data_IF_080712396093
#
_entry.id   IF_080712396093
#
_cell.length_a   1.000
_cell.length_b   1.000
_cell.length_c   1.000
_cell.angle_alpha   90.00
_cell.angle_beta   90.00
_cell.angle_gamma   90.00
#
_symmetry.space_group_name_H-M   'P 1'
#
loop_
_entity.id
_entity.type
_entity.pdbx_description
1 polymer ?
#
# COMPACT_ATOMS: atom_id res chain seq x y z
N UNK A 1 -24.87 9.23 13.07
CA UNK A 1 -24.42 8.57 12.01
C UNK A 1 -23.15 9.35 11.16
N UNK A 2 -21.91 8.47 11.73
CA UNK A 2 -21.16 9.26 11.09
C UNK A 2 -20.91 8.71 9.41
N UNK A 3 -20.42 9.91 8.96
CA UNK A 3 -20.34 9.33 7.15
C UNK A 3 -18.76 10.23 6.85
N UNK A 4 -18.60 9.31 5.79
CA UNK A 4 -16.76 9.09 5.09
C UNK A 4 -17.38 9.45 3.70
N UNK A 5 -16.13 9.78 2.79
CA UNK A 5 -16.32 9.50 1.76
C UNK A 5 -15.39 8.43 1.36
N UNK A 6 -16.18 8.13 0.23
CA UNK A 6 -16.57 7.18 -0.51
C UNK A 6 -16.47 7.59 -2.01
N UNK A 7 -15.23 7.85 -3.10
CA UNK A 7 -15.13 8.76 -4.32
C UNK A 7 -15.69 9.97 -4.00
N UNK A 8 -16.65 10.32 -4.88
CA UNK A 8 -17.03 11.95 -4.94
C UNK A 8 -18.96 11.26 -3.83
N UNK A 9 -18.89 10.32 -3.38
CA UNK A 9 -20.09 10.31 -2.63
C UNK A 9 -19.81 10.25 -1.43
N UNK A 10 -20.67 10.36 -0.45
CA UNK A 10 -20.81 10.66 1.14
C UNK A 10 -21.42 9.21 1.28
N UNK A 11 -20.62 8.05 2.11
CA UNK A 11 -21.09 6.84 2.68
C UNK A 11 -21.29 6.54 4.07
N UNK A 12 -22.12 5.93 4.56
CA UNK A 12 -21.48 5.51 6.16
C UNK A 12 -20.64 4.55 6.29
N UNK A 13 -19.58 5.28 7.62
CA UNK A 13 -18.49 4.41 7.58
C UNK A 13 -18.78 3.13 7.80
N UNK A 14 -19.61 2.44 8.18
CA UNK A 14 -20.37 1.23 8.03
C UNK A 14 -20.09 0.37 6.76
N UNK A 15 -20.63 0.72 5.74
CA UNK A 15 -20.94 0.47 4.13
C UNK A 15 -19.34 1.23 3.47
N UNK A 16 -19.00 2.36 3.84
CA UNK A 16 -17.36 2.61 2.95
C UNK A 16 -16.50 0.84 3.02
N UNK A 17 -16.53 0.12 3.99
CA UNK A 17 -15.33 -1.04 4.16
C UNK A 17 -15.94 -1.79 3.08
N UNK A 18 -17.11 -2.24 2.99
CA UNK A 18 -17.69 -3.38 2.43
C UNK A 18 -17.89 -2.84 1.32
N UNK A 19 -17.50 -1.51 0.33
CA UNK A 19 -17.65 -1.34 -0.60
C UNK A 19 -16.56 -0.84 -1.30
N UNK A 20 -15.38 -0.80 -0.43
CA UNK A 20 -14.05 -0.48 -1.32
C UNK A 20 -13.91 -2.03 -1.50
N UNK A 21 -14.22 -3.42 -0.11
CA UNK A 21 -13.91 -4.77 -0.62
C UNK A 21 -14.39 -4.98 -1.85
N UNK A 22 -15.34 -4.87 -2.10
CA UNK A 22 -16.27 -5.49 -3.52
C UNK A 22 -15.61 -4.60 -4.58
N UNK A 23 -15.26 -3.28 -4.81
CA UNK A 23 -14.63 -2.89 -5.69
C UNK A 23 -13.16 -3.81 -6.24
N UNK A 24 -12.45 -4.49 -5.16
CA UNK A 24 -10.95 -4.56 -4.92
C UNK A 24 -11.10 -6.20 -5.57
N UNK A 25 -12.34 -6.87 -4.89
CA UNK A 25 -12.51 -8.26 -5.58
C UNK A 25 -12.70 -8.53 -6.90
N UNK A 26 -13.61 -7.11 -7.48
CA UNK A 26 -14.06 -7.64 -9.05
C UNK A 26 -12.57 -7.38 -10.08
N UNK A 27 -11.93 -6.29 -9.34
CA UNK A 27 -10.59 -6.11 -10.23
C UNK A 27 -9.28 -6.50 -9.90
N UNK A 28 -9.56 -7.29 -8.71
CA UNK A 28 -7.82 -8.40 -8.26
C UNK A 28 -6.97 -9.00 -9.64
N UNK A 29 -7.93 -9.46 -10.07
CA UNK A 29 -6.78 -10.36 -11.10
C UNK A 29 -6.60 -9.29 -12.46
N UNK A 30 -7.02 -8.16 -12.98
CA UNK A 30 -6.87 -6.78 -13.54
C UNK A 30 -5.96 -5.91 -13.22
N UNK A 31 -6.12 -5.83 -12.02
CA UNK A 31 -5.81 -4.37 -10.73
C UNK A 31 -4.43 -3.53 -11.47
N UNK A 32 -3.46 -4.64 -11.99
CA UNK A 32 -2.33 -4.41 -12.88
C UNK A 32 -2.29 -3.64 -13.98
N UNK A 33 -3.03 -4.25 -14.45
CA UNK A 33 -3.08 -3.62 -16.52
C UNK A 33 -4.22 -2.61 -15.91
N UNK A 34 -5.32 -2.33 -14.94
CA UNK A 34 -6.15 -1.38 -14.73
C UNK A 34 -5.24 -0.09 -14.74
N UNK A 35 -4.01 -0.24 -13.42
CA UNK A 35 -3.22 0.93 -12.88
C UNK A 35 -2.24 1.17 -14.10
N UNK A 36 -1.61 0.56 -14.79
CA UNK A 36 -1.29 0.44 -16.06
C UNK A 36 -1.61 2.02 -17.00
N UNK A 37 -3.24 1.25 -17.54
CA UNK A 37 -4.07 2.19 -18.32
C UNK A 37 -4.48 3.53 -17.83
N UNK A 38 -4.51 3.25 -16.57
CA UNK A 38 -4.96 4.97 -15.65
C UNK A 38 -4.22 5.15 -15.18
N UNK A 39 -2.61 4.98 -15.49
CA UNK A 39 -1.25 6.05 -14.96
C UNK A 39 -0.44 5.73 -16.20
N UNK A 40 -1.08 5.85 -17.57
CA UNK A 40 0.07 5.34 -18.52
C UNK A 40 1.42 5.56 -18.29
N UNK A 41 1.59 4.00 -16.98
CA UNK A 41 2.43 3.32 -16.72
C UNK A 41 3.08 4.12 -15.30
N UNK A 42 3.31 5.28 -15.17
CA UNK A 42 3.51 6.36 -14.39
C UNK A 42 3.85 5.97 -12.76
N UNK A 43 2.64 4.87 -12.39
CA UNK A 43 2.82 4.31 -10.94
C UNK A 43 4.06 3.54 -10.93
N UNK A 44 4.71 3.09 -11.93
CA UNK A 44 5.71 2.13 -12.37
C UNK A 44 6.80 3.12 -11.34
N UNK A 45 7.26 4.03 -12.18
CA UNK A 45 8.07 4.94 -11.97
C UNK A 45 8.31 5.58 -10.24
N UNK A 46 6.96 5.63 -9.96
CA UNK A 46 6.55 6.13 -8.63
C UNK A 46 6.61 5.42 -7.15
N UNK A 47 6.65 4.06 -7.83
CA UNK A 47 7.05 2.71 -7.10
C UNK A 47 8.57 2.89 -6.73
N UNK A 48 9.17 2.75 -7.83
CA UNK A 48 10.50 3.02 -8.01
C UNK A 48 11.37 3.61 -7.27
N UNK A 49 10.84 5.04 -7.08
CA UNK A 49 11.19 6.24 -6.75
C UNK A 49 11.01 5.66 -5.14
N UNK A 50 9.78 5.68 -4.70
CA UNK A 50 9.48 4.74 -3.37
C UNK A 50 10.18 3.75 -2.89
N UNK A 51 11.02 3.05 -3.88
CA UNK A 51 11.55 2.06 -3.24
C UNK A 51 13.05 2.79 -3.17
N UNK A 52 13.85 3.77 -3.78
CA UNK A 52 14.79 4.38 -3.95
C UNK A 52 14.76 5.01 -2.50
N UNK A 53 14.07 5.74 -2.15
CA UNK A 53 13.97 6.26 -1.13
C UNK A 53 13.68 5.59 0.53
N UNK A 54 12.97 4.74 0.17
CA UNK A 54 13.47 4.00 1.48
C UNK A 54 14.86 3.50 2.08
N UNK A 55 15.56 3.70 0.94
CA UNK A 55 16.97 3.39 1.31
C UNK A 55 17.35 2.20 2.35
N UNK A 56 16.82 0.91 1.76
CA UNK A 56 16.75 -0.27 2.18
C UNK A 56 18.49 -0.66 2.42
N UNK A 57 18.44 -1.60 3.05
CA UNK A 57 19.83 -2.34 3.54
C UNK A 57 19.23 -3.54 3.16
N UNK A 58 20.96 -4.37 3.67
CA UNK A 58 20.37 -5.73 3.51
C UNK A 58 20.41 -5.66 5.37
N UNK A 59 19.04 -6.73 5.58
CA UNK A 59 18.79 -7.33 7.17
C UNK A 59 17.39 -6.13 7.41
N UNK A 60 17.02 -4.99 6.37
CA UNK A 60 16.12 -4.33 6.83
C UNK A 60 14.82 -4.85 7.18
N UNK A 61 13.95 -4.73 8.06
CA UNK A 61 12.83 -5.13 8.02
C UNK A 61 11.18 -4.10 7.94
N UNK A 62 10.88 -4.66 6.91
CA UNK A 62 9.81 -3.60 6.11
C UNK A 62 7.99 -4.39 6.42
N UNK A 63 7.22 -3.24 6.48
CA UNK A 63 6.24 -3.66 7.03
C UNK A 63 5.63 -2.75 4.90
N UNK A 64 4.82 -3.81 4.39
CA UNK A 64 4.27 -3.01 3.58
C UNK A 64 2.61 -3.42 3.37
N UNK A 65 1.89 -1.70 3.69
CA UNK A 65 0.77 -1.95 4.01
C UNK A 65 -0.53 -1.59 3.31
N UNK A 66 -1.91 -2.45 2.85
CA UNK A 66 -2.51 -2.29 1.35
C UNK A 66 -1.61 -2.95 0.46
N UNK A 67 -0.62 -3.93 0.27
CA UNK A 67 0.23 -4.19 -0.46
C UNK A 67 -0.14 -4.66 -1.79
N UNK A 68 -1.77 -5.31 -1.64
CA UNK A 68 -2.48 -5.51 -3.27
C UNK A 68 -1.79 -6.76 -3.91
N UNK A 69 -1.38 -6.44 -4.97
CA UNK A 69 -0.71 -7.77 -5.83
C UNK A 69 0.60 -7.64 -5.82
N UNK A 70 1.51 -7.37 -4.76
CA UNK A 70 3.06 -6.97 -3.77
C UNK A 70 3.86 -6.36 -4.85
N UNK A 71 3.83 -5.45 -5.55
CA UNK A 71 4.86 -5.04 -6.21
C UNK A 71 5.86 -4.19 -5.73
N UNK A 72 5.38 -3.38 -4.87
CA UNK A 72 6.48 -2.72 -3.90
C UNK A 72 7.22 -4.31 -2.64
N UNK A 73 6.26 -4.84 -2.03
CA UNK A 73 6.87 -5.78 -1.21
C UNK A 73 7.83 -6.82 -2.00
N UNK A 74 7.41 -7.23 -3.74
CA UNK A 74 8.59 -7.54 -4.63
C UNK A 74 10.07 -7.42 -4.71
N UNK A 75 10.14 -5.83 -4.68
CA UNK A 75 10.66 -4.51 -5.17
C UNK A 75 11.93 -4.27 -3.24
N UNK A 76 11.07 -4.31 -2.19
CA UNK A 76 11.84 -4.30 -1.28
C UNK A 76 12.18 -5.40 -0.65
N UNK A 77 11.58 -7.25 -1.06
CA UNK A 77 12.38 -8.20 -0.85
C UNK A 77 13.98 -8.14 -1.34
N UNK A 78 13.73 -8.05 -3.06
CA UNK A 78 15.45 -8.09 -3.71
C UNK A 78 16.34 -7.12 -2.82
N UNK A 79 15.81 -5.91 -2.29
CA UNK A 79 16.42 -5.18 -1.68
C UNK A 79 17.09 -5.16 -0.24
N UNK A 80 16.06 -5.78 0.46
CA UNK A 80 16.70 -6.23 2.22
C UNK A 80 17.67 -7.77 2.01
N UNK A 81 17.50 -8.27 0.70
CA UNK A 81 18.33 -9.32 1.14
C UNK A 81 17.74 -10.88 1.77
N UNK A 82 18.64 -11.74 1.90
CA UNK A 82 18.00 -12.89 3.10
C UNK A 82 18.18 -12.80 4.34
N UNK A 83 19.05 -11.92 4.43
CA UNK A 83 18.71 -11.49 5.99
C UNK A 83 17.76 -10.47 6.54
N UNK A 84 17.06 -10.00 5.65
CA UNK A 84 16.16 -8.84 5.39
C UNK A 84 14.63 -9.46 5.67
N UNK A 85 13.49 -8.81 6.37
CA UNK A 85 12.26 -9.32 6.26
C UNK A 85 11.79 -8.45 5.65
N UNK A 86 10.75 -8.98 4.33
CA UNK A 86 9.18 -7.97 4.13
C UNK A 86 8.08 -8.72 4.31
N UNK A 87 7.34 -8.08 5.32
CA UNK A 87 5.66 -8.37 5.60
C UNK A 87 5.18 -8.01 4.86
N UNK A 88 4.32 -8.63 4.29
CA UNK A 88 2.97 -8.17 3.11
C UNK A 88 1.91 -8.32 3.41
N UNK A 89 1.23 -7.24 3.69
CA UNK A 89 -0.43 -6.56 4.42
C UNK A 89 -1.13 -6.82 3.47
N UNK A 90 -2.42 -7.12 3.61
CA UNK A 90 -3.41 -6.29 2.62
C UNK A 90 -4.97 -6.56 3.86
N UNK A 91 -6.15 -5.74 3.53
CA UNK A 91 -7.58 -5.86 4.29
C UNK A 91 -8.27 -6.52 3.32
N UNK A 92 -7.86 -6.74 2.12
CA UNK A 92 -8.56 -7.17 1.12
C UNK A 92 -7.48 -8.72 0.94
N UNK A 93 -8.61 -9.55 1.17
CA UNK A 93 -7.61 -11.14 1.05
C UNK A 93 -7.43 -12.01 -0.19
N UNK A 94 -8.83 -11.35 -0.97
CA UNK A 94 -8.37 -11.90 -3.16
C UNK A 94 -7.26 -11.13 -3.40
N UNK A 95 -7.21 -9.81 -2.98
CA UNK A 95 -5.46 -8.79 -3.57
C UNK A 95 -4.66 -9.53 -3.02
N UNK A 96 -4.56 -9.97 -1.33
CA UNK A 96 -3.70 -10.81 -1.13
C UNK A 96 -2.83 -11.66 -1.50
N UNK A 97 -4.03 -12.31 -1.90
CA UNK A 97 -3.63 -14.38 -2.39
C UNK A 97 -3.37 -13.78 -3.69
N UNK A 98 -3.74 -12.83 -4.63
CA UNK A 98 -3.18 -12.84 -5.70
C UNK A 98 -1.25 -12.23 -5.75
N UNK A 99 -1.15 -11.62 -4.81
CA UNK A 99 -0.01 -10.98 -4.10
C UNK A 99 1.01 -12.10 -3.79
N UNK A 100 0.48 -12.57 -2.66
CA UNK A 100 1.18 -13.67 -2.09
C UNK A 100 1.75 -15.19 -3.62
N UNK A 101 0.52 -15.34 -4.48
CA UNK A 101 1.06 -16.41 -5.43
C UNK A 101 2.04 -15.51 -6.78
N UNK A 102 1.96 -14.35 -6.47
CA UNK A 102 2.94 -13.82 -7.83
C UNK A 102 4.42 -13.87 -7.23
N UNK A 103 4.06 -13.45 -5.69
CA UNK A 103 5.65 -13.27 -4.86
C UNK A 103 6.14 -14.80 -5.22
N UNK A 104 5.58 -16.03 -4.69
CA UNK A 104 6.05 -17.44 -4.83
C UNK A 104 6.47 -17.63 -6.71
N UNK A 105 5.62 -17.25 -7.30
CA UNK A 105 5.99 -17.50 -9.01
C UNK A 105 7.87 -16.52 -8.91
N UNK A 106 7.86 -15.45 -8.54
CA UNK A 106 9.28 -15.00 -8.30
C UNK A 106 10.25 -15.19 -7.35
N UNK A 107 9.75 -16.82 -7.08
CA UNK A 107 10.93 -17.35 -5.74
C UNK A 107 10.95 -16.72 -4.69
N UNK A 108 10.12 -15.89 -4.11
CA UNK A 108 9.96 -15.08 -3.01
C UNK A 108 8.97 -16.00 -2.11
N UNK A 109 8.71 -16.24 -0.78
CA UNK A 109 8.18 -17.05 0.07
C UNK A 109 7.95 -15.49 1.49
N UNK A 110 7.05 -14.66 1.34
CA UNK A 110 7.05 -13.18 2.37
C UNK A 110 6.21 -13.56 3.34
N UNK A 111 6.47 -13.32 4.68
CA UNK A 111 4.95 -13.35 5.68
C UNK A 111 3.75 -12.74 4.99
N UNK A 112 2.68 -13.21 4.52
CA UNK A 112 1.63 -12.96 4.16
C UNK A 112 0.49 -12.84 5.40
N UNK A 113 -0.29 -11.51 5.63
CA UNK A 113 -0.83 -11.34 6.15
C UNK A 113 -2.45 -10.35 6.36
N UNK A 114 -3.49 -10.71 6.46
CA UNK A 114 -4.33 -9.95 6.29
C UNK A 114 -4.87 -9.26 7.68
N UNK A 115 -5.00 -8.06 7.94
CA UNK A 115 -4.68 -7.22 8.59
C UNK A 115 -5.42 -5.54 8.10
N UNK A 116 -6.30 -5.21 9.59
CA UNK A 116 -6.52 -3.28 9.23
C UNK A 116 -5.36 -3.00 9.47
N UNK A 117 -4.64 -1.76 8.47
CA UNK A 117 -3.51 -0.43 9.03
C UNK A 117 -4.29 0.36 10.14
N UNK A 118 -5.49 0.03 10.78
CA UNK A 118 -5.97 1.15 11.71
C UNK A 118 -5.92 0.17 13.25
N UNK A 119 -5.20 -1.03 12.96
CA UNK A 119 -4.74 -1.66 14.08
C UNK A 119 -3.85 -3.04 13.78
N UNK A 120 -2.76 -2.40 13.73
CA UNK A 120 -1.79 -3.71 13.09
C UNK A 120 -1.19 -4.73 14.38
N UNK A 121 -1.39 -5.87 13.94
CA UNK A 121 -0.96 -7.05 14.53
C UNK A 121 0.08 -7.18 15.22
N UNK A 122 1.28 -5.97 15.27
CA UNK A 122 3.05 -5.92 15.58
C UNK A 122 3.35 -4.90 16.15
N UNK A 123 4.66 -5.57 17.11
CA UNK A 123 5.22 -4.64 18.15
C UNK A 123 4.93 -3.38 17.94
N UNK A 124 5.52 -2.41 18.83
CA UNK A 124 5.65 -1.48 18.69
C UNK A 124 7.61 -1.10 18.13
N UNK A 125 7.65 -0.63 17.45
CA UNK A 125 9.00 0.18 17.49
C UNK A 125 10.03 -1.27 16.91
N UNK A 126 9.26 -2.01 15.64
CA UNK A 126 9.33 -3.16 14.95
C UNK A 126 10.28 -2.99 13.80
N UNK A 127 9.66 -2.06 12.61
CA UNK A 127 10.57 -1.96 11.25
C UNK A 127 10.90 -1.05 11.09
N UNK A 128 12.23 -1.01 10.32
CA UNK A 128 12.57 -0.51 9.87
C UNK A 128 12.13 0.93 8.76
N UNK A 129 11.39 0.23 7.98
CA UNK A 129 10.57 0.90 6.92
C UNK A 129 9.06 0.27 6.92
N UNK A 130 7.93 1.39 6.96
CA UNK A 130 7.11 0.90 6.75
C UNK A 130 6.20 1.76 5.67
N UNK A 131 5.63 0.83 4.80
CA UNK A 131 4.92 1.51 3.01
C UNK A 131 3.66 1.45 3.60
N UNK A 132 2.83 2.26 2.42
CA UNK A 132 1.36 2.17 1.61
C UNK A 132 1.44 3.19 0.48
N UNK A 133 1.45 2.13 -0.01
CA UNK A 133 0.95 2.91 -1.88
C UNK A 133 -0.42 2.61 -2.46
N UNK A 134 -1.07 4.16 -2.44
CA UNK A 134 -2.75 4.18 -2.91
C UNK A 134 -3.50 3.37 -2.13
N UNK A 135 -3.55 3.12 -0.92
CA UNK A 135 -4.07 2.63 -0.14
C UNK A 135 -5.17 3.50 0.80
N UNK A 136 -3.60 4.57 1.85
CA UNK A 136 -4.21 5.34 2.64
C UNK A 136 -5.65 6.04 2.41
N UNK A 137 -6.03 6.29 1.01
CA UNK A 137 -7.37 6.65 0.34
C UNK A 137 -8.86 6.10 1.29
N UNK A 138 -8.29 4.85 1.26
CA UNK A 138 -9.83 4.17 1.09
C UNK A 138 -9.62 3.68 2.73
N UNK A 139 -8.63 3.80 3.50
CA UNK A 139 -8.64 4.19 5.01
C UNK A 139 -10.10 4.41 5.80
N UNK A 140 -10.67 4.41 6.20
CA UNK A 140 -11.88 4.64 6.81
C UNK A 140 -11.33 6.21 8.14
N UNK A 141 -9.96 5.55 8.99
CA UNK A 141 -10.04 6.73 9.91
C UNK A 141 -8.32 6.34 9.68
N UNK A 142 -8.37 7.81 8.87
CA UNK A 142 -6.51 7.81 8.56
C UNK A 142 -5.58 8.12 9.18
N UNK A 143 -6.04 8.56 10.38
CA UNK A 143 -5.43 8.89 11.43
C UNK A 143 -4.88 7.69 12.07
N UNK A 144 -5.85 7.36 12.63
CA UNK A 144 -5.41 6.49 13.44
C UNK A 144 -4.44 5.17 12.88
N UNK A 145 -5.07 5.00 11.57
CA UNK A 145 -3.83 4.37 10.58
C UNK A 145 -2.55 5.04 10.54
N UNK A 146 -2.04 5.86 10.60
CA UNK A 146 -1.29 6.51 10.62
C UNK A 146 -0.06 6.92 11.71
N UNK A 147 -1.32 6.78 12.96
CA UNK A 147 -0.53 6.36 14.24
C UNK A 147 0.12 4.76 14.43
N UNK A 148 -0.63 4.36 14.18
CA UNK A 148 -0.30 2.76 14.08
C UNK A 148 0.63 2.32 13.05
N UNK A 149 0.96 3.04 12.00
CA UNK A 149 2.04 2.78 11.33
C UNK A 149 3.18 3.74 11.63
N UNK A 150 3.40 4.72 12.55
CA UNK A 150 4.41 5.30 13.72
C UNK A 150 4.57 4.57 14.38
N UNK A 151 3.90 3.86 15.19
CA UNK A 151 3.76 3.08 16.64
C UNK A 151 4.69 1.97 15.99
N UNK A 152 4.83 1.10 14.73
CA UNK A 152 5.46 -0.13 14.87
C UNK A 152 6.65 0.18 13.83
N UNK A 153 6.86 1.77 13.90
CA UNK A 153 8.66 1.82 13.19
C UNK A 153 9.58 2.00 14.16
N UNK A 154 10.51 1.73 14.17
CA UNK A 154 11.57 1.98 15.24
C UNK A 154 11.95 3.44 15.24
N UNK A 155 12.65 4.09 15.92
CA UNK A 155 13.07 5.40 15.93
C UNK A 155 13.93 6.07 15.55
N UNK A 156 13.58 6.72 14.32
CA UNK A 156 14.66 7.15 13.13
C UNK A 156 14.25 6.06 11.67
N UNK A 157 13.30 5.17 11.86
CA UNK A 157 12.91 4.09 10.85
C UNK A 157 11.42 5.69 9.68
N UNK A 158 11.38 4.95 8.44
CA UNK A 158 10.95 5.58 7.72
C UNK A 158 9.25 5.12 7.53
N UNK A 159 8.57 5.72 7.22
CA UNK A 159 6.92 5.98 6.49
C UNK A 159 7.53 6.21 5.32
N UNK A 160 6.71 5.51 4.32
CA UNK A 160 6.76 6.12 3.30
C UNK A 160 5.37 5.66 2.58
N UNK A 161 4.74 6.91 2.40
CA UNK A 161 3.54 7.24 1.53
C UNK A 161 3.21 7.51 0.24
N UNK A 162 3.16 7.03 -0.39
CA UNK A 162 2.79 6.61 -2.02
C UNK A 162 1.13 7.32 -2.40
N UNK A 163 0.60 8.28 -2.55
CA UNK A 163 -0.61 8.68 -2.98
C UNK A 163 -1.09 9.82 -4.31
N UNK A 164 -1.86 9.90 -4.66
CA UNK A 164 -2.05 11.19 -5.35
C UNK A 164 -2.61 12.01 -4.69
N UNK A 165 -2.24 13.08 -5.11
CA UNK A 165 -2.42 14.49 -4.38
C UNK A 165 -2.75 15.60 -5.58
N UNK A 166 -3.49 16.66 -5.12
CA UNK A 166 -3.37 18.03 -6.50
C UNK A 166 -2.48 18.14 -7.08
N UNK A 167 -2.42 17.88 -8.17
CA UNK A 167 -1.36 18.73 -8.83
C UNK A 167 -1.31 20.16 -8.85
N UNK A 168 -0.12 20.00 -8.77
CA UNK A 168 0.36 22.16 -8.93
C UNK A 168 -0.32 23.03 -10.23
N UNK A 169 -0.65 23.83 -9.50
CA UNK A 169 -1.70 24.38 -10.70
C UNK A 169 -1.21 25.19 -11.74
N UNK A 170 0.24 25.25 -12.00
CA UNK A 170 0.80 25.24 -13.55
C UNK A 170 0.51 23.56 -14.64
N UNK A 171 0.09 22.89 -13.90
CA UNK A 171 0.11 21.75 -14.19
C UNK A 171 -1.65 21.22 -14.53
N UNK A 172 -2.07 21.83 -13.88
CA UNK A 172 -3.73 21.44 -13.13
C UNK A 172 -4.49 21.34 -15.14
N UNK A 173 -4.05 22.28 -15.96
CA UNK A 173 -5.03 22.51 -17.04
C UNK A 173 -4.04 21.44 -18.16
N UNK A 174 -3.38 20.58 -17.87
CA UNK A 174 -2.73 19.79 -18.55
C UNK A 174 -3.26 18.71 -18.52
N UNK A 175 -3.46 18.06 -16.75
CA UNK A 175 -4.07 17.46 -16.29
C UNK A 175 -5.46 16.69 -16.20
N UNK A 176 -6.51 18.43 -16.16
CA UNK A 176 -7.92 17.84 -16.38
C UNK A 176 -7.82 17.72 -17.87
N UNK A 177 -7.18 17.58 -19.06
CA UNK A 177 -7.57 18.02 -20.35
C UNK A 177 -7.55 16.04 -20.68
N UNK A 178 -6.55 15.12 -19.67
CA UNK A 178 -6.22 13.76 -19.84
C UNK A 178 -7.06 12.90 -19.11
#
# INVERSE_FOLDING_TARGET
MSTTHFGFQSVDEKDKARRVRGVFDSVASKYDVMNDLMSGGLHRAWKAYTVMVANLREGSQVLDIAGGTGDLSLAFARKVGATGRVVHTDINEAMLRVGRNRLIDAGLVLPTLVCDAESLPFPDNHFDVVSVAFGLRNMTHKDVALKEMCRVLKPGGKLLVLEFSKVAKPLTKAYDWY
#
